data_IF_093548435216
#
_entry.id   IF_093548435216
#
_cell.length_a   1.000
_cell.length_b   1.000
_cell.length_c   1.000
_cell.angle_alpha   90.00
_cell.angle_beta   90.00
_cell.angle_gamma   90.00
#
_symmetry.space_group_name_H-M   'P 1'
#
loop_
_entity.id
_entity.type
_entity.pdbx_description
1 polymer ?
#
# COMPACT_ATOMS: atom_id res chain seq x y z
N UNK A 1 11.02 -4.47 -2.11
CA UNK A 1 11.61 -4.39 -3.03
C UNK A 1 12.40 -3.11 -3.10
N UNK A 2 13.78 -4.04 -3.39
CA UNK A 2 15.30 -2.29 -3.56
C UNK A 2 15.31 -2.09 -4.72
N UNK A 3 15.05 -0.45 -5.15
CA UNK A 3 14.87 -0.12 -6.65
C UNK A 3 16.86 0.98 -6.90
N UNK A 4 16.96 0.04 -7.42
CA UNK A 4 19.13 0.15 -8.10
C UNK A 4 18.64 1.69 -8.99
N UNK A 5 18.72 2.70 -9.04
CA UNK A 5 19.18 3.48 -9.58
C UNK A 5 20.43 4.12 -10.05
N UNK A 6 21.06 3.53 -11.51
CA UNK A 6 22.36 3.56 -12.02
C UNK A 6 22.80 5.55 -11.70
N UNK A 7 24.04 5.85 -11.33
CA UNK A 7 24.10 6.72 -11.02
C UNK A 7 25.81 6.76 -11.83
N UNK A 8 26.22 8.20 -12.92
CA UNK A 8 26.93 7.83 -13.72
C UNK A 8 28.28 8.94 -13.14
N UNK A 9 29.37 8.47 -12.19
CA UNK A 9 30.22 9.48 -11.61
C UNK A 9 31.45 9.18 -12.37
N UNK A 10 32.45 10.56 -12.76
CA UNK A 10 33.32 10.48 -13.14
C UNK A 10 34.62 10.92 -12.63
N UNK A 11 34.74 9.62 -11.46
CA UNK A 11 36.01 10.19 -10.74
C UNK A 11 37.59 10.14 -11.50
N UNK A 12 37.61 11.85 -11.24
CA UNK A 12 39.26 11.73 -12.44
C UNK A 12 40.43 11.62 -11.36
N UNK A 13 40.96 9.93 -11.25
CA UNK A 13 42.13 9.99 -10.80
C UNK A 13 43.40 10.59 -11.52
N UNK A 14 43.94 11.50 -11.09
CA UNK A 14 44.73 12.08 -11.41
C UNK A 14 46.10 11.16 -10.89
N UNK A 15 46.82 10.77 -12.08
CA UNK A 15 48.52 9.57 -11.82
C UNK A 15 47.28 8.20 -12.42
N UNK A 16 48.99 8.30 -13.51
CA UNK A 16 48.58 6.91 -14.38
C UNK A 16 47.97 6.73 -15.85
N UNK A 17 48.46 6.65 -16.73
CA UNK A 17 47.77 7.05 -18.27
C UNK A 17 46.24 6.28 -18.49
N UNK A 18 45.55 7.43 -19.02
CA UNK A 18 44.44 7.03 -19.87
C UNK A 18 43.75 6.16 -19.85
N UNK A 19 43.28 5.43 -18.63
CA UNK A 19 41.82 4.26 -19.14
C UNK A 19 40.97 5.47 -18.47
N UNK A 20 39.94 5.60 -19.05
CA UNK A 20 39.00 6.57 -18.21
C UNK A 20 37.46 5.28 -17.80
N UNK A 21 38.10 5.11 -16.76
CA UNK A 21 36.86 3.96 -15.75
C UNK A 21 35.67 4.50 -15.43
N UNK A 22 34.74 4.58 -16.23
CA UNK A 22 33.63 4.91 -15.86
C UNK A 22 32.92 3.55 -15.03
N UNK A 23 32.86 4.08 -13.16
CA UNK A 23 32.64 3.33 -12.77
C UNK A 23 30.95 3.43 -12.64
N UNK A 24 30.40 2.49 -12.27
CA UNK A 24 28.83 2.85 -12.04
C UNK A 24 28.91 2.40 -10.34
N UNK A 25 28.32 3.45 -9.98
CA UNK A 25 27.76 3.51 -8.43
C UNK A 25 26.74 3.15 -8.34
N UNK A 26 26.03 2.06 -7.38
CA UNK A 26 24.85 2.06 -7.19
C UNK A 26 24.28 3.09 -5.47
N UNK A 27 23.29 3.74 -5.95
CA UNK A 27 23.02 4.47 -4.54
C UNK A 27 21.97 3.62 -4.07
N UNK A 28 21.18 3.46 -2.86
CA UNK A 28 20.48 2.85 -2.26
C UNK A 28 19.24 3.75 -2.02
N UNK A 29 18.46 4.17 -2.66
CA UNK A 29 17.11 4.84 -2.37
C UNK A 29 16.16 4.01 -1.93
N UNK A 30 15.38 4.38 -0.51
CA UNK A 30 14.08 3.57 -0.19
C UNK A 30 13.10 3.48 -0.69
N UNK A 31 12.50 2.07 -1.07
CA UNK A 31 11.66 2.16 -2.37
C UNK A 31 10.21 3.15 -1.99
N UNK A 32 9.20 3.52 -2.60
CA UNK A 32 8.36 4.38 -2.41
C UNK A 32 7.43 3.27 -1.41
N UNK A 33 6.97 3.96 -0.08
CA UNK A 33 6.44 3.50 0.67
C UNK A 33 4.66 3.37 0.14
N UNK A 34 4.13 2.39 0.10
CA UNK A 34 2.65 1.78 -0.57
C UNK A 34 2.32 3.32 0.91
N UNK A 35 1.42 4.17 0.11
CA UNK A 35 0.30 4.98 0.12
C UNK A 35 -0.74 5.08 -0.77
N UNK A 36 -1.79 5.22 0.01
CA UNK A 36 -2.98 4.97 -0.97
C UNK A 36 -3.26 7.04 -1.10
N UNK A 37 -3.62 7.23 -2.29
CA UNK A 37 -4.11 8.55 -2.73
C UNK A 37 -5.54 9.07 -1.90
N UNK A 38 -5.06 10.58 -1.77
CA UNK A 38 -5.47 11.23 -0.64
C UNK A 38 -7.29 11.61 -1.36
N UNK A 39 -8.14 11.58 -0.97
CA UNK A 39 -9.24 12.07 -1.73
C UNK A 39 -9.16 13.23 -2.64
N UNK A 40 -8.77 14.47 -2.22
CA UNK A 40 -8.65 15.37 -3.29
C UNK A 40 -7.61 14.62 -4.45
N UNK A 41 -6.52 13.88 -4.77
CA UNK A 41 -5.67 13.64 -5.46
C UNK A 41 -7.51 13.06 -7.09
N UNK A 42 -7.73 11.98 -5.84
CA UNK A 42 -8.72 11.63 -6.81
C UNK A 42 -9.87 12.05 -7.47
N UNK A 43 -10.78 12.97 -6.64
CA UNK A 43 -11.16 13.94 -7.40
C UNK A 43 -10.82 15.20 -8.40
N UNK A 44 -9.25 15.03 -8.49
CA UNK A 44 -9.12 16.09 -9.30
C UNK A 44 -9.10 15.03 -10.41
N UNK A 45 -8.49 13.85 -10.47
CA UNK A 45 -8.72 12.94 -11.38
C UNK A 45 -9.90 12.32 -12.13
N UNK A 46 -10.92 12.92 -11.50
CA UNK A 46 -12.38 12.05 -11.63
C UNK A 46 -12.81 13.30 -12.39
N UNK A 47 -12.49 14.30 -12.20
CA UNK A 47 -13.39 15.52 -12.87
C UNK A 47 -12.23 15.90 -13.70
N UNK A 48 -11.13 15.32 -14.13
CA UNK A 48 -10.36 15.73 -15.41
C UNK A 48 -10.58 14.98 -16.47
N UNK A 49 -11.14 13.68 -16.39
CA UNK A 49 -11.71 12.54 -16.90
C UNK A 49 -13.28 13.29 -17.14
N UNK A 50 -14.10 13.25 -16.32
CA UNK A 50 -15.01 14.07 -16.39
C UNK A 50 -15.29 15.55 -17.47
N UNK A 51 -13.90 15.86 -17.45
CA UNK A 51 -13.67 17.27 -19.14
C UNK A 51 -13.41 16.43 -20.00
N UNK A 52 -13.37 15.14 -19.76
CA UNK A 52 -13.17 14.57 -21.97
C UNK A 52 -11.86 14.04 -22.25
N UNK A 53 -10.84 14.14 -20.74
CA UNK A 53 -9.20 13.95 -21.26
C UNK A 53 -9.24 12.78 -20.90
N UNK A 54 -7.81 12.31 -21.60
CA UNK A 54 -7.59 11.12 -21.73
C UNK A 54 -6.61 10.27 -20.70
N UNK A 55 -6.50 9.36 -20.57
CA UNK A 55 -5.57 8.70 -19.22
C UNK A 55 -4.56 9.25 -19.55
N UNK A 56 -3.77 9.16 -20.53
CA UNK A 56 -2.35 9.41 -20.51
C UNK A 56 -2.21 11.20 -19.88
N UNK A 57 -3.23 11.55 -20.48
CA UNK A 57 -2.78 13.29 -20.43
C UNK A 57 -3.05 13.62 -18.90
N UNK A 58 -4.00 13.04 -18.37
CA UNK A 58 -4.51 13.15 -16.92
C UNK A 58 -3.00 12.99 -16.43
N UNK A 59 -2.47 11.82 -16.53
CA UNK A 59 -1.04 11.12 -16.03
C UNK A 59 -0.14 12.34 -16.15
N UNK A 60 -0.02 12.40 -17.14
CA UNK A 60 0.88 13.49 -17.42
C UNK A 60 0.75 15.39 -16.52
N UNK A 61 -0.80 15.57 -16.76
CA UNK A 61 -1.03 16.45 -15.63
C UNK A 61 -0.77 16.32 -14.20
N UNK A 62 -1.26 15.16 -13.87
CA UNK A 62 -1.55 14.95 -12.17
C UNK A 62 -0.15 13.96 -11.34
N UNK A 63 0.77 13.96 -12.25
CA UNK A 63 2.31 12.94 -11.97
C UNK A 63 1.75 12.20 -11.17
N UNK A 64 0.70 11.23 -11.85
CA UNK A 64 0.43 9.75 -11.20
C UNK A 64 0.46 9.10 -12.46
N UNK A 65 1.18 8.07 -12.01
CA UNK A 65 1.19 6.38 -12.81
C UNK A 65 0.12 6.14 -13.28
N UNK A 66 -0.33 5.94 -15.17
CA UNK A 66 -1.02 5.49 -15.81
C UNK A 66 -2.14 4.81 -15.12
N UNK A 67 -1.61 2.98 -14.30
CA UNK A 67 -2.29 2.52 -14.18
C UNK A 67 -2.86 2.54 -12.81
N UNK A 68 -2.54 3.72 -12.13
CA UNK A 68 -3.43 4.14 -10.91
C UNK A 68 -4.66 5.50 -11.38
N UNK A 69 -4.68 5.99 -12.27
CA UNK A 69 -5.68 6.45 -12.75
C UNK A 69 -6.54 5.47 -13.33
N UNK A 70 -6.27 4.75 -13.93
CA UNK A 70 -7.15 3.65 -14.63
C UNK A 70 -7.64 2.60 -13.37
N UNK A 71 -6.93 2.18 -12.57
CA UNK A 71 -7.30 1.98 -11.14
C UNK A 71 -8.61 2.67 -10.36
N UNK A 72 -8.16 3.89 -9.86
CA UNK A 72 -9.40 4.84 -9.70
C UNK A 72 -10.50 5.26 -10.33
N UNK A 73 -10.45 5.22 -12.26
CA UNK A 73 -11.30 5.60 -12.75
C UNK A 73 -12.49 3.77 -12.92
N UNK A 74 -11.84 2.78 -12.85
CA UNK A 74 -12.64 1.82 -12.36
C UNK A 74 -13.36 1.81 -11.33
N UNK A 75 -12.83 1.54 -10.31
CA UNK A 75 -12.84 1.84 -8.69
C UNK A 75 -14.36 2.67 -9.22
N UNK A 76 -14.27 3.61 -9.55
CA UNK A 76 -15.39 4.65 -9.09
C UNK A 76 -16.68 4.49 -10.29
N UNK A 77 -16.26 3.80 -11.35
CA UNK A 77 -17.29 3.35 -11.85
C UNK A 77 -18.03 2.35 -11.65
N UNK A 78 -17.38 1.11 -11.02
CA UNK A 78 -17.58 0.00 -10.50
C UNK A 78 -18.29 0.48 -8.81
N UNK A 79 -18.47 1.19 -7.96
CA UNK A 79 -18.66 1.82 -6.79
C UNK A 79 -19.30 2.98 -6.93
N UNK A 80 -19.18 4.08 -7.44
CA UNK A 80 -19.45 5.09 -7.55
C UNK A 80 -19.29 6.32 -6.64
N UNK A 81 -18.08 5.62 -5.44
CA UNK A 81 -17.56 6.51 -4.47
C UNK A 81 -15.97 6.17 -4.93
N UNK A 82 -15.26 7.53 -4.92
CA UNK A 82 -14.08 7.98 -4.32
C UNK A 82 -13.35 7.55 -2.86
N UNK A 83 -14.13 7.31 -2.17
CA UNK A 83 -13.47 7.05 -0.91
C UNK A 83 -13.00 5.85 -1.11
N UNK A 84 -11.59 5.86 -0.07
CA UNK A 84 -11.39 4.10 0.34
C UNK A 84 -12.38 4.11 1.35
N UNK A 85 -12.91 2.40 1.03
CA UNK A 85 -13.09 1.47 2.16
C UNK A 85 -12.38 1.70 3.41
N UNK A 86 -12.92 1.28 4.57
CA UNK A 86 -11.97 1.27 5.47
C UNK A 86 -11.54 -0.44 5.44
N UNK A 87 -10.40 -0.79 5.66
CA UNK A 87 -9.49 -1.89 5.71
C UNK A 87 -10.25 -2.72 6.65
N UNK A 88 -10.96 -4.00 6.10
CA UNK A 88 -11.67 -5.03 6.78
C UNK A 88 -10.64 -5.83 6.99
N UNK A 89 -10.31 -6.24 8.22
CA UNK A 89 -9.62 -7.74 8.28
C UNK A 89 -10.14 -8.37 7.97
N UNK A 90 -9.75 -9.80 8.66
CA UNK A 90 -10.31 -11.36 8.60
C UNK A 90 -11.67 -11.25 9.79
N UNK A 91 -13.09 -11.68 9.36
CA UNK A 91 -14.16 -11.31 10.00
C UNK A 91 -13.92 -12.45 11.30
N UNK A 92 -14.24 -12.27 12.38
CA UNK A 92 -13.84 -12.74 13.76
C UNK A 92 -14.95 -13.72 13.60
N UNK A 93 -14.11 -15.14 14.17
CA UNK A 93 -15.35 -16.09 13.99
C UNK A 93 -16.26 -16.54 15.40
N UNK A 94 -15.65 -16.04 16.37
CA UNK A 94 -16.41 -15.96 17.61
C UNK A 94 -17.34 -14.64 17.68
N UNK A 95 -18.78 -14.84 18.10
CA UNK A 95 -19.36 -13.73 18.51
C UNK A 95 -18.98 -13.04 19.28
N UNK A 96 -19.23 -11.19 19.98
CA UNK A 96 -19.36 -10.69 21.54
C UNK A 96 -19.54 -11.40 22.16
N UNK A 97 -20.95 -12.27 22.16
CA UNK A 97 -21.02 -12.89 23.51
C UNK A 97 -20.35 -14.12 23.50
N UNK A 98 -19.90 -14.74 23.36
CA UNK A 98 -18.89 -15.76 22.91
C UNK A 98 -17.34 -15.74 24.03
N UNK A 99 -16.98 -14.58 23.32
CA UNK A 99 -15.72 -13.97 23.61
C UNK A 99 -16.35 -12.96 25.16
N UNK A 100 -17.22 -13.30 25.50
CA UNK A 100 -16.94 -12.63 26.83
C UNK A 100 -17.32 -13.60 27.86
N UNK A 101 -18.06 -14.74 27.52
CA UNK A 101 -18.03 -15.91 28.19
C UNK A 101 -17.16 -16.09 28.52
N UNK A 102 -15.98 -16.57 27.49
CA UNK A 102 -14.54 -17.06 27.09
C UNK A 102 -13.88 -15.77 27.95
N UNK A 103 -13.50 -14.74 28.52
CA UNK A 103 -13.42 -14.13 29.23
C UNK A 103 -13.72 -13.92 30.74
N UNK A 104 -15.26 -14.03 30.60
CA UNK A 104 -15.50 -14.47 32.13
C UNK A 104 -14.78 -15.83 32.58
N UNK A 105 -14.99 -16.60 31.57
CA UNK A 105 -14.62 -18.37 32.47
C UNK A 105 -13.22 -18.09 32.58
N UNK A 106 -12.00 -17.65 31.73
CA UNK A 106 -10.84 -17.45 32.18
C UNK A 106 -10.18 -16.62 33.22
N UNK A 107 -11.03 -15.55 33.57
CA UNK A 107 -11.25 -14.54 34.62
C UNK A 107 -10.98 -15.47 35.84
N UNK A 108 -12.51 -16.00 35.86
CA UNK A 108 -12.93 -16.73 36.99
C UNK A 108 -11.96 -17.51 37.29
N UNK A 109 -11.62 -18.72 36.68
CA UNK A 109 -10.71 -20.15 36.64
C UNK A 109 -9.91 -19.70 35.95
N UNK A 110 -8.60 -18.87 36.04
CA UNK A 110 -7.14 -19.40 35.01
C UNK A 110 -6.63 -20.11 35.25
N UNK A 111 -6.83 -21.08 35.78
CA UNK A 111 -6.28 -22.70 35.64
C UNK A 111 -7.11 -23.82 35.29
N UNK A 112 -8.17 -23.14 34.21
CA UNK A 112 -8.72 -24.27 33.48
C UNK A 112 -7.98 -24.69 32.02
N UNK A 113 -8.28 -25.92 31.36
CA UNK A 113 -7.63 -26.49 30.62
C UNK A 113 -8.03 -25.83 29.44
N UNK A 114 -7.90 -25.87 28.23
CA UNK A 114 -8.68 -25.24 26.67
C UNK A 114 -9.58 -25.85 26.25
N UNK A 115 -9.20 -27.27 26.71
CA UNK A 115 -10.49 -28.31 25.74
C UNK A 115 -11.77 -28.55 26.83
N UNK A 116 -11.80 -28.17 28.07
CA UNK A 116 -12.93 -27.50 28.65
C UNK A 116 -13.75 -26.44 28.47
N UNK A 117 -12.66 -25.90 28.12
CA UNK A 117 -13.03 -23.86 27.83
C UNK A 117 -14.63 -24.00 26.15
N UNK A 118 -13.44 -24.74 25.40
CA UNK A 118 -14.36 -25.13 24.18
C UNK A 118 -14.96 -25.87 24.05
N UNK A 119 -15.13 -27.19 25.37
CA UNK A 119 -17.08 -28.26 25.04
C UNK A 119 -17.90 -26.83 25.55
N UNK A 120 -18.21 -25.79 26.05
CA UNK A 120 -19.22 -24.88 26.66
C UNK A 120 -19.65 -24.18 25.57
N UNK A 121 -18.73 -24.15 24.68
CA UNK A 121 -19.22 -23.45 23.13
C UNK A 121 -19.56 -24.18 22.17
N UNK A 122 -20.61 -24.52 21.51
CA UNK A 122 -21.12 -25.37 20.70
C UNK A 122 -21.73 -24.34 19.33
#
# INVERSE_FOLDING_TARGET
MKVFRKVIDLIRHRKFGIVCFVYISYSFENGPKRKELSLSEKNAIAALHKAGMKGPDIARQTRHPLPTIFRVLNRFKGRGSLENKERTGRPNLLTPRDTRKICTTVKSDRKRPLHEITAVFQ
#
